data_IF_788038570132
#
_entry.id   IF_788038570132
#
_cell.length_a   1.000
_cell.length_b   1.000
_cell.length_c   1.000
_cell.angle_alpha   90.00
_cell.angle_beta   90.00
_cell.angle_gamma   90.00
#
_symmetry.space_group_name_H-M   'P 1'
#
loop_
_entity.id
_entity.type
_entity.pdbx_description
1 polymer ?
#
# COMPACT_ATOMS: atom_id res chain seq x y z
N UNK A 1 9.25 4.38 29.61
CA UNK A 1 8.23 2.84 29.90
C UNK A 1 7.26 3.21 28.45
N UNK A 2 7.55 2.68 27.37
CA UNK A 2 6.78 2.10 26.50
C UNK A 2 6.30 1.16 25.93
N UNK A 3 5.13 0.82 26.36
CA UNK A 3 4.02 -0.24 26.37
C UNK A 3 3.75 -0.96 24.76
N UNK A 4 4.35 -1.80 24.41
CA UNK A 4 4.30 -2.72 23.18
C UNK A 4 2.90 -2.40 22.10
N UNK A 5 3.00 -1.92 21.32
CA UNK A 5 1.78 -1.36 20.14
C UNK A 5 2.70 -2.95 19.13
N UNK A 6 1.55 -3.67 19.56
CA UNK A 6 1.56 -5.35 19.04
C UNK A 6 0.50 -4.62 17.55
N UNK A 7 0.84 -4.49 16.19
CA UNK A 7 0.06 -4.18 15.48
C UNK A 7 -0.71 -5.25 15.16
N UNK A 8 -1.97 -5.76 15.90
CA UNK A 8 -3.32 -6.73 15.27
C UNK A 8 -3.29 -6.44 13.75
N UNK A 9 -2.76 -6.52 13.01
CA UNK A 9 -3.05 -6.38 11.53
C UNK A 9 -3.88 -7.89 11.64
N UNK A 10 -4.32 -7.93 12.49
CA UNK A 10 -6.04 -9.05 12.05
C UNK A 10 -7.02 -8.06 12.86
N UNK A 11 -7.20 -6.84 11.82
CA UNK A 11 -8.50 -6.33 11.90
C UNK A 11 -9.34 -6.99 10.59
N UNK A 12 -9.93 -7.98 11.39
CA UNK A 12 -11.51 -8.62 10.53
C UNK A 12 -11.40 -7.60 9.63
N UNK A 13 -11.41 -8.10 8.34
CA UNK A 13 -12.43 -6.76 7.64
C UNK A 13 -13.95 -7.40 7.33
N UNK A 14 -14.56 -6.79 8.43
CA UNK A 14 -15.82 -6.69 8.45
C UNK A 14 -16.08 -5.42 6.99
N UNK A 15 -16.60 -6.09 6.57
CA UNK A 15 -17.24 -5.56 4.79
C UNK A 15 -18.23 -5.77 5.53
N UNK A 16 -18.89 -4.63 5.81
CA UNK A 16 -19.98 -4.18 6.32
C UNK A 16 -20.45 -3.50 4.58
N UNK A 17 -21.18 -4.30 3.90
CA UNK A 17 -22.21 -4.14 2.59
C UNK A 17 -23.49 -3.47 3.23
N UNK A 18 -23.77 -3.10 4.62
CA UNK A 18 -24.32 -2.32 5.20
C UNK A 18 -24.55 -0.59 5.22
N UNK A 19 -24.46 0.48 3.97
CA UNK A 19 -25.04 2.00 3.99
C UNK A 19 -24.88 1.74 2.79
N UNK A 20 -24.81 1.42 1.66
CA UNK A 20 -25.03 1.91 0.09
C UNK A 20 -26.66 1.62 -0.18
N UNK A 21 -26.67 2.64 -0.35
CA UNK A 21 -28.70 2.47 -1.11
C UNK A 21 -28.12 2.12 -1.98
N UNK A 22 -28.47 0.29 -1.94
CA UNK A 22 -28.55 -0.31 -3.49
C UNK A 22 -27.40 -1.80 -3.88
N UNK A 23 -27.24 -2.39 -2.32
CA UNK A 23 -26.38 -3.49 -2.34
C UNK A 23 -26.76 -4.68 -3.38
N UNK A 24 -25.74 -4.15 -4.14
CA UNK A 24 -26.17 -5.22 -5.46
C UNK A 24 -25.40 -6.89 -5.36
N UNK A 25 -26.10 -7.84 -5.67
CA UNK A 25 -25.30 -9.19 -5.52
C UNK A 25 -25.29 -9.74 -6.99
N UNK A 26 -24.22 -10.17 -7.05
CA UNK A 26 -23.76 -11.15 -8.64
C UNK A 26 -23.84 -9.60 -9.98
N UNK A 27 -23.79 -8.24 -9.99
CA UNK A 27 -23.53 -7.29 -10.75
C UNK A 27 -22.45 -6.65 -10.74
N UNK A 28 -22.05 -6.28 -11.59
CA UNK A 28 -20.78 -5.24 -11.42
C UNK A 28 -21.67 -3.76 -11.24
N UNK A 29 -21.48 -2.59 -10.76
CA UNK A 29 -21.72 -1.54 -10.25
C UNK A 29 -21.58 -0.04 -11.11
N UNK A 30 -21.73 0.83 -11.60
CA UNK A 30 -21.14 1.62 -11.69
C UNK A 30 -21.69 2.89 -10.81
N UNK A 31 -20.62 3.55 -9.47
CA UNK A 31 -20.82 4.32 -8.68
C UNK A 31 -20.55 5.86 -9.27
N UNK A 32 -22.32 6.34 -9.00
CA UNK A 32 -22.35 7.79 -9.21
C UNK A 32 -22.25 8.37 -7.70
N UNK A 33 -23.17 9.52 -7.54
CA UNK A 33 -23.49 9.86 -6.48
C UNK A 33 -24.03 9.08 -5.49
N UNK A 34 -23.36 9.14 -4.31
CA UNK A 34 -23.54 8.09 -2.84
C UNK A 34 -22.14 6.88 -2.90
N UNK A 35 -22.42 5.99 -1.92
CA UNK A 35 -21.52 4.99 -2.16
C UNK A 35 -22.11 3.86 -3.27
N UNK A 36 -21.24 2.79 -3.38
CA UNK A 36 -21.46 1.32 -3.92
C UNK A 36 -20.68 0.54 -3.07
N UNK A 37 -21.52 -0.71 -2.94
CA UNK A 37 -21.30 -2.66 -2.72
C UNK A 37 -21.85 -3.29 -3.52
N UNK A 38 -21.19 -4.46 -3.69
CA UNK A 38 -21.50 -5.53 -4.20
C UNK A 38 -20.60 -6.89 -3.68
N UNK A 39 -21.62 -7.56 -3.46
CA UNK A 39 -20.76 -8.93 -3.96
C UNK A 39 -19.75 -9.61 -4.41
N UNK A 40 -20.20 -9.96 -5.80
CA UNK A 40 -19.69 -10.87 -6.98
C UNK A 40 -20.14 -9.72 -7.88
N UNK A 41 -19.01 -9.07 -7.85
CA UNK A 41 -18.81 -7.77 -9.07
C UNK A 41 -17.80 -6.73 -8.99
N UNK A 42 -17.53 -6.14 -9.66
CA UNK A 42 -16.62 -5.13 -10.53
C UNK A 42 -17.37 -3.55 -9.62
N UNK A 43 -16.66 -2.88 -9.64
CA UNK A 43 -17.76 -1.29 -8.79
C UNK A 43 -16.48 -0.40 -9.39
N UNK A 44 -17.04 0.43 -10.96
CA UNK A 44 -16.47 1.57 -10.99
C UNK A 44 -17.11 2.84 -11.23
N UNK A 45 -16.44 3.91 -10.92
CA UNK A 45 -16.28 5.35 -10.53
C UNK A 45 -15.93 6.25 -12.02
N UNK A 46 -16.89 6.66 -12.87
CA UNK A 46 -16.45 6.94 -13.73
C UNK A 46 -16.03 8.44 -13.74
N UNK A 47 -14.88 8.67 -14.67
CA UNK A 47 -14.00 10.25 -14.75
C UNK A 47 -14.76 11.46 -14.07
N UNK A 48 -13.64 12.17 -13.54
CA UNK A 48 -14.61 13.27 -12.41
C UNK A 48 -15.95 13.56 -11.96
N UNK A 49 -16.23 11.67 -11.38
CA UNK A 49 -17.67 11.74 -10.52
C UNK A 49 -16.94 11.43 -8.77
N UNK A 50 -18.17 11.89 -8.37
CA UNK A 50 -17.87 11.56 -6.83
C UNK A 50 -18.95 10.27 -6.23
N UNK A 51 -18.09 9.87 -5.55
CA UNK A 51 -18.69 8.62 -4.76
C UNK A 51 -18.43 8.81 -3.41
N UNK A 52 -19.15 8.10 -2.65
CA UNK A 52 -18.99 7.85 -1.23
C UNK A 52 -18.18 6.18 -1.01
N UNK A 53 -18.94 5.58 -0.06
CA UNK A 53 -17.69 4.29 0.09
C UNK A 53 -18.76 3.52 -0.80
N UNK A 54 -17.08 2.68 -1.44
CA UNK A 54 -16.89 1.61 -2.15
C UNK A 54 -16.97 -0.04 -1.33
N UNK A 55 -17.75 -0.88 -1.80
CA UNK A 55 -17.14 -1.71 -1.09
C UNK A 55 -17.74 -3.48 -2.11
N UNK A 56 -16.27 -4.04 -2.31
CA UNK A 56 -16.66 -5.57 -2.84
C UNK A 56 -16.10 -6.60 -2.66
N UNK A 57 -16.57 -7.92 -3.03
CA UNK A 57 -15.86 -8.64 -1.72
C UNK A 57 -15.32 -9.80 -2.86
N UNK A 58 -15.69 -9.98 -4.31
CA UNK A 58 -14.92 -10.56 -5.41
C UNK A 58 -15.50 -9.54 -6.42
N UNK A 59 -14.56 -8.64 -6.74
CA UNK A 59 -14.68 -7.92 -7.78
C UNK A 59 -13.65 -6.33 -7.94
N UNK A 60 -13.38 -5.96 -8.65
CA UNK A 60 -11.81 -5.36 -8.65
C UNK A 60 -13.17 -3.15 -8.67
N UNK A 61 -12.38 -2.89 -8.16
CA UNK A 61 -12.59 -1.54 -7.88
C UNK A 61 -11.50 -0.59 -8.94
N UNK A 62 -12.48 -0.28 -10.12
CA UNK A 62 -11.81 1.05 -11.03
C UNK A 62 -12.56 2.48 -10.71
N UNK A 63 -11.87 3.25 -10.38
CA UNK A 63 -11.83 4.74 -10.08
C UNK A 63 -11.19 5.64 -10.88
N UNK A 64 -11.89 5.83 -11.98
CA UNK A 64 -11.32 6.48 -13.34
C UNK A 64 -10.54 8.14 -13.07
N UNK A 65 -9.55 8.53 -13.75
CA UNK A 65 -9.39 9.88 -13.94
C UNK A 65 -10.02 11.08 -13.43
N UNK A 66 -9.50 11.76 -12.12
CA UNK A 66 -10.21 12.64 -11.41
C UNK A 66 -11.32 12.58 -11.07
N UNK A 67 -11.47 11.58 -10.84
CA UNK A 67 -12.38 10.63 -10.02
C UNK A 67 -12.40 11.14 -8.28
N UNK A 68 -13.39 11.48 -7.38
CA UNK A 68 -13.17 11.38 -5.66
C UNK A 68 -14.14 10.63 -5.46
N UNK A 69 -13.49 9.58 -4.55
CA UNK A 69 -14.43 8.42 -3.58
C UNK A 69 -14.17 8.73 -2.36
N UNK A 70 -14.77 8.01 -0.95
CA UNK A 70 -14.49 7.77 0.41
C UNK A 70 -13.62 6.64 0.30
N UNK A 71 -14.00 6.10 1.50
CA UNK A 71 -12.76 4.36 1.22
C UNK A 71 -13.53 3.60 0.24
N UNK A 72 -12.54 3.06 -0.08
CA UNK A 72 -12.38 1.69 -1.58
C UNK A 72 -11.91 0.55 -0.04
N UNK A 73 -13.16 -0.91 -0.65
CA UNK A 73 -12.83 -1.45 0.06
C UNK A 73 -12.70 -2.65 -1.07
N UNK A 74 -11.93 -4.24 -0.99
CA UNK A 74 -12.69 -4.93 -1.56
C UNK A 74 -11.80 -6.13 -0.74
N UNK A 75 -12.23 -7.69 -0.71
CA UNK A 75 -11.23 -8.63 -0.35
C UNK A 75 -10.36 -9.42 -1.83
N UNK A 76 -11.06 -9.94 -2.42
CA UNK A 76 -10.69 -10.62 -3.46
C UNK A 76 -10.40 -10.06 -5.10
N UNK A 77 -9.96 -8.70 -5.04
CA UNK A 77 -9.59 -7.87 -6.39
C UNK A 77 -9.13 -6.99 -6.30
N UNK A 78 -8.22 -6.55 -7.68
CA UNK A 78 -7.81 -5.41 -7.26
C UNK A 78 -8.14 -3.79 -6.92
N UNK A 79 -7.90 -2.77 -6.28
CA UNK A 79 -8.37 -1.10 -6.31
C UNK A 79 -7.24 -0.46 -7.26
N UNK A 80 -7.88 0.05 -8.54
CA UNK A 80 -7.16 1.44 -9.19
C UNK A 80 -7.32 2.08 -9.06
N UNK A 81 -6.94 3.31 -8.58
CA UNK A 81 -7.26 4.72 -8.69
C UNK A 81 -6.47 5.48 -9.49
N UNK A 82 -7.15 5.74 -10.69
CA UNK A 82 -6.77 6.63 -11.95
C UNK A 82 -6.29 8.03 -11.73
N UNK A 83 -5.37 8.35 -12.61
CA UNK A 83 -4.70 10.11 -12.84
C UNK A 83 -5.50 10.99 -12.07
N UNK A 84 -4.77 11.69 -11.06
CA UNK A 84 -5.59 12.99 -10.11
C UNK A 84 -6.42 12.40 -9.84
N UNK A 85 -7.37 11.14 -9.38
CA UNK A 85 -8.44 10.87 -8.82
C UNK A 85 -8.00 10.98 -6.84
N UNK A 86 -8.96 10.89 -6.15
CA UNK A 86 -8.79 10.98 -5.04
C UNK A 86 -9.63 9.49 -3.97
N UNK A 87 -9.17 9.62 -3.06
CA UNK A 87 -9.42 8.99 -2.30
C UNK A 87 -9.64 8.85 -0.85
N UNK A 88 -10.75 8.53 0.46
CA UNK A 88 -10.25 8.81 1.46
C UNK A 88 -8.92 7.66 2.42
N UNK A 89 -9.71 6.82 1.51
CA UNK A 89 -8.51 5.38 2.34
C UNK A 89 -8.57 4.28 1.36
N UNK A 90 -7.55 3.34 0.99
CA UNK A 90 -7.85 2.00 0.01
C UNK A 90 -7.29 1.10 0.75
N UNK A 91 -7.99 -0.03 1.32
CA UNK A 91 -8.18 -1.51 1.60
C UNK A 91 -8.43 -2.63 0.89
N UNK A 92 -7.65 -3.55 0.70
CA UNK A 92 -7.46 -4.95 0.02
C UNK A 92 -7.16 -6.23 0.55
N UNK A 93 -7.80 -7.28 0.58
CA UNK A 93 -6.90 -8.51 1.09
C UNK A 93 -6.42 -9.26 0.26
N UNK A 94 -6.56 -9.54 -0.88
CA UNK A 94 -5.93 -10.48 -2.14
C UNK A 94 -6.10 -9.59 -3.10
N UNK A 95 -5.35 -8.94 -3.87
CA UNK A 95 -5.15 -7.80 -4.76
C UNK A 95 -4.46 -6.56 -4.73
N UNK A 96 -3.73 -6.34 -6.17
CA UNK A 96 -2.98 -5.01 -6.54
C UNK A 96 -3.50 -3.70 -6.06
N UNK A 97 -2.96 -3.28 -5.70
CA UNK A 97 -3.46 -1.68 -5.23
C UNK A 97 -2.38 -0.95 -6.29
N UNK A 98 -3.31 -0.08 -7.33
CA UNK A 98 -2.28 0.92 -7.90
C UNK A 98 -2.80 2.17 -8.22
N UNK A 99 -2.20 3.53 -7.36
CA UNK A 99 -2.02 4.30 -7.75
C UNK A 99 -1.54 5.42 -8.93
N UNK A 100 -2.38 5.78 -9.78
CA UNK A 100 -2.29 6.71 -11.16
C UNK A 100 -1.14 7.94 -10.59
N UNK A 101 -0.44 8.08 -11.72
CA UNK A 101 0.15 9.82 -11.74
C UNK A 101 -0.30 10.65 -11.33
N UNK A 102 -0.44 11.47 -9.99
CA UNK A 102 -0.98 12.63 -9.28
C UNK A 102 -2.04 12.17 -8.32
N UNK A 103 -2.27 10.94 -8.11
CA UNK A 103 -3.19 10.61 -7.59
C UNK A 103 -3.24 10.32 -5.70
N UNK A 104 -4.13 10.84 -5.10
CA UNK A 104 -4.15 11.01 -3.70
C UNK A 104 -4.89 10.32 -2.64
N UNK A 105 -4.51 10.23 -1.68
CA UNK A 105 -4.91 8.92 -0.83
C UNK A 105 -5.03 9.69 0.58
N UNK A 106 -5.80 10.70 0.99
CA UNK A 106 -5.82 11.37 2.18
C UNK A 106 -5.29 10.83 3.37
N UNK A 107 -5.63 9.23 3.76
CA UNK A 107 -5.47 8.51 5.02
C UNK A 107 -4.16 7.78 4.50
N UNK A 108 -4.50 5.99 4.76
CA UNK A 108 -3.61 5.08 4.83
C UNK A 108 -3.88 4.24 3.14
N UNK A 109 -3.05 3.01 2.95
CA UNK A 109 -3.55 1.90 2.16
C UNK A 109 -3.06 0.93 2.43
N UNK A 110 -3.43 -0.10 2.58
CA UNK A 110 -3.59 -1.27 3.24
C UNK A 110 -4.12 -2.59 2.25
N UNK A 111 -2.67 -3.02 2.30
CA UNK A 111 -2.90 -4.62 1.54
C UNK A 111 -2.59 -5.60 2.55
N UNK A 112 -2.98 -7.26 2.46
CA UNK A 112 -2.75 -8.23 3.04
C UNK A 112 -1.53 -9.09 2.25
N UNK A 113 -1.80 -8.96 0.62
CA UNK A 113 -1.24 -10.19 -0.47
C UNK A 113 -1.80 -9.35 -1.85
N UNK A 114 -0.75 -8.83 -2.49
CA UNK A 114 -0.70 -7.89 -3.16
C UNK A 114 0.10 -6.88 -3.29
N UNK A 115 0.75 -6.73 -4.92
CA UNK A 115 1.76 -6.08 -4.65
C UNK A 115 1.14 -4.13 -5.00
N UNK A 116 1.28 -2.70 -3.97
CA UNK A 116 1.08 -2.06 -3.94
C UNK A 116 1.86 -0.75 -5.22
N UNK A 117 1.63 -0.03 -6.19
CA UNK A 117 2.32 0.44 -6.99
C UNK A 117 1.95 1.90 -6.87
N UNK A 118 2.76 2.83 -6.86
CA UNK A 118 2.61 4.08 -6.36
C UNK A 118 3.09 4.70 -7.99
N UNK A 119 2.55 5.25 -8.67
CA UNK A 119 3.37 6.20 -9.74
C UNK A 119 3.80 7.58 -9.32
N UNK A 120 4.26 8.21 -10.60
CA UNK A 120 4.75 9.67 -10.72
C UNK A 120 3.87 10.43 -9.69
N UNK A 121 4.11 11.16 -8.58
CA UNK A 121 3.39 12.07 -7.94
C UNK A 121 2.23 11.87 -7.09
N UNK A 122 1.93 10.31 -7.22
CA UNK A 122 1.21 9.75 -5.92
C UNK A 122 1.06 9.93 -4.93
N UNK A 123 -0.03 10.37 -4.28
CA UNK A 123 0.51 11.07 -2.71
C UNK A 123 -0.19 10.72 -1.26
N UNK A 124 0.21 9.85 -0.50
CA UNK A 124 -0.69 9.31 0.20
C UNK A 124 -0.16 9.87 1.78
N UNK A 125 -1.40 10.37 2.45
CA UNK A 125 -1.09 11.39 3.73
C UNK A 125 -1.08 10.45 4.77
N UNK A 126 -0.63 9.05 4.54
CA UNK A 126 -1.15 8.26 5.63
C UNK A 126 0.01 7.48 5.21
N UNK A 127 -0.08 6.25 6.11
CA UNK A 127 0.90 4.64 6.06
C UNK A 127 0.70 3.85 4.86
N UNK A 128 1.59 3.37 4.26
CA UNK A 128 1.35 2.55 3.20
C UNK A 128 1.76 0.89 3.82
N UNK A 129 0.87 -0.03 4.01
CA UNK A 129 1.25 -1.46 5.04
C UNK A 129 0.75 -1.81 4.32
N UNK A 130 1.62 -3.38 4.01
CA UNK A 130 1.67 -4.47 3.12
C UNK A 130 1.81 -5.63 4.70
N UNK A 131 1.30 -7.01 4.17
CA UNK A 131 1.92 -8.02 4.52
C UNK A 131 3.02 -8.98 3.50
N UNK A 132 2.31 -8.90 2.42
CA UNK A 132 2.58 -9.95 1.94
C UNK A 132 2.50 -9.38 0.36
N UNK A 133 3.92 -9.19 -0.47
CA UNK A 133 3.39 -8.51 -1.94
C UNK A 133 5.04 -7.50 -1.70
N UNK A 134 4.92 -6.74 -2.95
CA UNK A 134 6.12 -5.60 -3.07
C UNK A 134 5.34 -4.46 -3.26
N UNK A 135 5.86 -3.46 -2.28
CA UNK A 135 5.56 -2.21 -2.59
C UNK A 135 6.41 -1.01 -3.32
N UNK A 136 6.27 -0.35 -4.35
CA UNK A 136 6.56 -0.17 -5.65
C UNK A 136 6.45 1.64 -5.50
N UNK A 137 7.30 2.58 -5.44
CA UNK A 137 7.33 4.13 -5.28
C UNK A 137 8.18 4.36 -6.20
N UNK A 138 7.51 5.14 -7.14
CA UNK A 138 8.09 5.76 -8.63
C UNK A 138 7.62 7.71 -8.75
N UNK A 139 8.53 8.39 -8.07
CA UNK A 139 8.90 9.71 -7.41
C UNK A 139 7.21 10.10 -7.01
N UNK A 140 6.83 8.96 -5.95
CA UNK A 140 6.01 9.27 -5.29
C UNK A 140 5.87 10.04 -3.81
N UNK A 141 4.96 10.35 -2.89
CA UNK A 141 5.11 11.01 -1.72
C UNK A 141 4.43 9.68 -0.55
N UNK A 142 4.59 9.85 0.53
CA UNK A 142 3.94 9.28 1.50
C UNK A 142 4.67 9.65 2.87
N UNK A 143 3.33 10.97 3.04
CA UNK A 143 3.22 11.72 4.68
C UNK A 143 3.72 10.25 6.06
N UNK A 144 3.16 9.46 5.76
CA UNK A 144 3.49 8.29 7.09
C UNK A 144 4.91 7.47 6.42
N UNK A 145 4.80 6.28 7.16
CA UNK A 145 5.63 5.29 6.75
C UNK A 145 5.36 4.00 5.72
N UNK A 146 6.05 3.12 5.19
CA UNK A 146 6.60 2.11 5.01
C UNK A 146 6.33 1.05 6.01
N UNK A 147 5.26 -0.19 5.83
CA UNK A 147 5.30 -0.98 7.07
C UNK A 147 5.34 -2.28 5.78
N UNK A 148 6.06 -3.33 6.18
CA UNK A 148 5.63 -4.59 5.94
C UNK A 148 6.04 -5.73 6.32
N UNK A 149 5.79 -7.16 6.33
CA UNK A 149 6.58 -8.30 7.18
C UNK A 149 7.49 -8.98 6.14
N UNK A 150 6.71 -9.46 5.19
CA UNK A 150 7.81 -10.12 3.73
C UNK A 150 7.37 -9.99 2.60
N UNK A 151 6.93 -8.50 2.32
CA UNK A 151 6.86 -7.60 1.12
C UNK A 151 8.69 -7.31 0.33
N UNK A 152 8.65 -7.33 -0.54
CA UNK A 152 9.63 -6.59 -1.02
C UNK A 152 9.47 -5.13 -1.26
N UNK A 153 10.36 -4.13 -1.13
CA UNK A 153 10.27 -2.88 -1.21
C UNK A 153 11.59 -2.07 -1.98
N UNK A 154 10.35 -1.35 -3.01
CA UNK A 154 11.70 -0.31 -4.00
C UNK A 154 10.86 0.99 -4.05
N UNK A 155 11.86 1.30 -3.87
CA UNK A 155 11.56 3.10 -3.94
C UNK A 155 12.83 3.83 -4.44
N UNK A 156 11.74 4.08 -5.42
CA UNK A 156 12.55 4.64 -7.19
C UNK A 156 12.38 5.89 -7.70
N UNK A 157 12.90 6.73 -8.27
CA UNK A 157 13.07 8.10 -8.53
C UNK A 157 12.92 9.47 -7.29
N UNK A 158 12.88 10.37 -7.37
CA UNK A 158 12.52 11.46 -6.44
C UNK A 158 11.67 11.24 -5.15
N UNK A 159 11.30 9.78 -4.81
CA UNK A 159 10.45 9.79 -3.97
C UNK A 159 10.86 10.48 -2.65
N UNK A 160 9.71 10.42 -1.78
CA UNK A 160 9.80 10.78 -0.14
C UNK A 160 9.11 10.15 0.69
N UNK A 161 9.68 9.91 1.77
CA UNK A 161 8.72 9.28 2.70
C UNK A 161 9.27 9.91 3.77
N UNK A 162 8.51 10.57 4.65
CA UNK A 162 8.31 11.05 5.91
C UNK A 162 8.49 10.60 6.74
N UNK A 163 7.50 9.65 6.92
CA UNK A 163 8.27 8.51 8.37
C UNK A 163 8.80 7.90 8.30
N UNK A 164 9.08 6.52 8.38
CA UNK A 164 10.68 5.17 8.35
C UNK A 164 9.84 4.12 7.48
N UNK A 165 10.63 3.43 7.82
CA UNK A 165 10.30 1.89 7.03
C UNK A 165 10.55 1.43 8.04
N UNK A 166 9.00 0.32 8.17
CA UNK A 166 9.44 -1.03 9.10
C UNK A 166 9.15 -2.06 8.51
N UNK A 167 9.82 -3.05 8.00
CA UNK A 167 10.14 -4.77 8.15
C UNK A 167 9.97 -5.46 9.33
N UNK A 168 8.49 -5.65 9.77
CA UNK A 168 8.31 -6.70 11.00
C UNK A 168 8.43 -8.00 11.02
N UNK A 169 8.64 -9.10 11.93
CA UNK A 169 8.67 -10.14 12.18
C UNK A 169 7.49 -11.15 11.69
N UNK A 170 6.92 -11.93 11.34
CA UNK A 170 6.43 -12.75 11.25
C UNK A 170 5.74 -13.08 12.64
N UNK A 171 5.15 -12.53 13.26
CA UNK A 171 4.38 -12.55 14.03
C UNK A 171 3.68 -14.07 14.80
N UNK A 172 3.53 -14.54 15.52
CA UNK A 172 2.70 -15.61 15.57
C UNK A 172 2.75 -16.89 15.83
N UNK A 173 1.53 -17.50 16.44
CA UNK A 173 1.74 -18.69 17.31
C UNK A 173 1.79 -19.98 16.02
N UNK A 174 1.94 -19.92 14.82
CA UNK A 174 2.64 -21.01 13.87
C UNK A 174 3.99 -20.07 13.55
N UNK A 175 4.93 -19.89 14.27
CA UNK A 175 5.95 -19.72 13.95
C UNK A 175 6.69 -21.63 14.50
N UNK A 176 6.62 -22.18 13.71
CA UNK A 176 6.98 -23.51 13.11
C UNK A 176 8.19 -23.34 12.46
N UNK A 177 9.46 -23.84 13.03
CA UNK A 177 10.67 -24.40 12.41
C UNK A 177 11.32 -23.10 11.00
N UNK A 178 11.83 -22.16 10.66
CA UNK A 178 13.02 -22.15 9.58
C UNK A 178 13.07 -23.11 8.52
N UNK A 179 12.03 -22.72 7.77
CA UNK A 179 11.88 -22.76 6.42
C UNK A 179 12.31 -21.51 6.27
N UNK A 180 13.36 -21.77 5.30
CA UNK A 180 14.20 -20.52 4.40
C UNK A 180 12.81 -19.30 4.05
N UNK A 181 12.75 -18.83 4.93
CA UNK A 181 11.70 -17.44 4.20
C UNK A 181 12.77 -16.70 3.42
N UNK A 182 12.43 -16.37 2.00
CA UNK A 182 13.29 -15.14 1.28
C UNK A 182 13.34 -14.37 2.27
N UNK A 183 14.47 -13.83 1.95
CA UNK A 183 15.01 -12.11 2.72
C UNK A 183 13.99 -11.52 1.78
N UNK A 184 13.23 -10.32 2.82
CA UNK A 184 12.51 -9.11 1.90
C UNK A 184 13.64 -8.27 1.03
N UNK A 185 13.48 -8.24 -0.12
CA UNK A 185 14.84 -7.24 -0.87
C UNK A 185 14.02 -5.54 -0.66
N UNK A 186 14.87 -4.85 -0.02
CA UNK A 186 15.11 -3.23 0.07
C UNK A 186 15.72 -2.79 -0.74
N UNK A 187 15.20 -1.53 -1.91
CA UNK A 187 15.89 -1.02 -2.30
C UNK A 187 15.49 0.72 -1.89
N UNK A 188 16.64 1.51 -2.01
CA UNK A 188 16.00 3.04 -1.98
C UNK A 188 17.18 3.54 -2.99
N UNK A 189 16.72 3.97 -3.87
CA UNK A 189 17.14 4.02 -5.50
C UNK A 189 17.29 5.54 -5.36
N UNK A 190 18.35 6.13 -6.43
CA UNK A 190 19.00 7.45 -6.19
C UNK A 190 17.50 8.49 -6.28
N UNK A 191 18.33 9.28 -5.39
CA UNK A 191 17.37 10.68 -5.41
C UNK A 191 16.02 10.44 -4.27
N UNK A 192 15.70 9.12 -3.96
CA UNK A 192 14.91 8.94 -2.73
C UNK A 192 15.45 9.58 -1.59
N UNK A 193 14.59 9.98 -0.87
CA UNK A 193 14.12 10.23 0.55
C UNK A 193 13.51 9.63 1.54
N UNK A 194 13.90 8.95 2.89
CA UNK A 194 13.20 8.35 3.73
C UNK A 194 13.88 8.74 5.19
N UNK A 195 12.55 10.06 5.65
CA UNK A 195 13.25 11.03 6.68
C UNK A 195 13.76 10.34 7.85
N UNK A 196 11.96 8.89 8.49
CA UNK A 196 11.87 8.50 9.56
C UNK A 196 12.77 7.31 9.41
N UNK A 197 13.02 6.53 10.93
CA UNK A 197 13.73 5.43 10.72
C UNK A 197 13.73 4.47 10.13
N UNK A 198 14.52 3.57 9.69
CA UNK A 198 14.42 2.11 8.83
C UNK A 198 15.05 1.27 10.15
N UNK A 199 13.40 0.44 10.08
CA UNK A 199 13.90 -0.47 11.64
C UNK A 199 13.53 -2.22 10.53
N UNK A 200 14.29 -3.10 10.85
CA UNK A 200 14.73 -3.81 10.48
C UNK A 200 14.16 -4.94 11.35
N UNK A 201 12.90 -5.97 11.83
CA UNK A 201 13.33 -6.59 13.02
C UNK A 201 13.57 -8.49 12.23
N UNK A 202 13.72 -8.22 10.98
CA UNK A 202 14.08 -9.63 10.32
C UNK A 202 15.14 -9.45 9.22
N UNK A 203 15.73 -10.37 8.85
CA UNK A 203 16.97 -10.38 8.27
C UNK A 203 16.88 -9.65 6.95
N UNK A 204 16.90 -8.78 6.37
CA UNK A 204 16.44 -8.10 5.19
C UNK A 204 18.09 -7.90 3.57
N UNK A 205 17.76 -8.11 2.84
CA UNK A 205 18.78 -7.59 1.61
C UNK A 205 18.71 -5.77 1.23
N UNK A 206 19.07 -4.89 2.46
CA UNK A 206 19.23 -3.43 2.06
C UNK A 206 20.33 -2.99 0.75
N UNK A 207 19.35 -2.20 0.44
CA UNK A 207 20.42 -1.78 -0.94
C UNK A 207 19.98 -0.07 -0.41
N UNK A 208 21.18 0.20 -0.78
CA UNK A 208 20.61 2.12 -0.13
C UNK A 208 21.93 2.75 -1.27
N UNK A 209 20.97 3.71 -2.36
CA UNK A 209 21.89 4.00 -3.39
C UNK A 209 22.74 5.61 -2.60
N UNK A 210 24.06 5.60 -3.05
CA UNK A 210 25.03 6.49 -2.57
C UNK A 210 23.61 8.24 -2.99
N UNK A 211 23.44 8.18 -3.93
CA UNK A 211 22.27 9.84 -3.93
C UNK A 211 21.29 9.39 -3.35
N UNK A 212 20.73 8.50 -2.40
CA UNK A 212 19.44 8.46 -1.62
C UNK A 212 20.09 9.50 -0.28
N UNK A 213 18.90 9.63 0.28
CA UNK A 213 19.06 10.12 1.87
C UNK A 213 18.30 9.60 2.89
N UNK A 214 18.76 8.43 3.87
CA UNK A 214 18.03 7.95 4.90
C UNK A 214 18.11 8.54 6.13
N UNK A 215 17.27 8.11 7.26
CA UNK A 215 17.43 8.22 8.43
C UNK A 215 18.09 7.15 9.07
N UNK A 216 18.35 6.84 10.38
CA UNK A 216 19.01 6.12 11.16
C UNK A 216 18.61 4.35 10.48
N UNK A 217 19.89 3.42 10.33
CA UNK A 217 19.13 2.22 10.13
C UNK A 217 19.38 1.27 11.33
N UNK A 218 18.64 0.30 11.63
CA UNK A 218 18.73 -0.65 12.66
C UNK A 218 17.92 -1.81 12.14
N UNK A 219 18.69 -3.31 12.75
CA UNK A 219 18.30 -4.70 12.29
C UNK A 219 18.64 -4.68 10.69
N UNK A 220 19.39 -3.94 10.28
CA UNK A 220 20.05 -4.50 8.86
C UNK A 220 21.43 -3.53 8.44
N UNK A 221 22.12 -4.04 7.80
CA UNK A 221 23.75 -3.24 6.80
C UNK A 221 23.29 -2.94 5.87
N UNK A 222 23.14 -1.93 5.53
CA UNK A 222 22.96 -1.17 3.74
C UNK A 222 24.31 -1.78 3.33
N UNK A 223 24.18 -2.59 1.80
CA UNK A 223 24.76 -2.05 0.92
C UNK A 223 24.90 -1.16 -0.28
N UNK A 224 25.68 -0.34 -0.01
CA UNK A 224 25.48 0.93 -0.85
C UNK A 224 26.18 0.71 -2.37
N UNK A 225 25.12 1.12 -3.57
CA UNK A 225 25.61 1.22 -4.78
C UNK A 225 25.59 2.97 -5.47
N UNK A 226 25.85 2.52 -6.62
CA UNK A 226 26.43 4.42 -7.49
C UNK A 226 25.68 4.36 -8.42
N UNK A 227 25.27 3.22 -8.88
CA UNK A 227 24.45 3.22 -10.40
C UNK A 227 22.80 3.53 -10.00
N UNK A 228 21.68 3.16 -11.35
CA UNK A 228 20.84 3.76 -11.15
C UNK A 228 20.24 2.06 -10.40
N UNK A 229 20.59 1.31 -10.52
CA UNK A 229 19.83 -0.37 -9.67
C UNK A 229 20.88 -0.47 -8.97
N UNK A 230 20.68 -1.40 -8.21
CA UNK A 230 21.60 -2.45 -6.84
C UNK A 230 22.12 -3.30 -8.09
N UNK A 231 23.44 -3.61 -7.61
CA UNK A 231 23.91 -5.26 -8.14
C UNK A 231 22.43 -6.41 -7.96
N UNK A 232 22.88 -7.67 -9.36
CA UNK A 232 21.72 -8.65 -9.26
C UNK A 232 22.50 -9.50 -8.07
#
# INVERSE_FOLDING_TARGET
>A
MWRNGSLAVLGVVAIAVAACDGAHVNSDVTATEGGAGTVNGSIHVPAGQHSGALGTVNGSIQIDDGAAVGTARTVNGGINVGAHATADSVNTVNGQVTLGAGAHVSHAITAVNGAMNLESGADVGGEVSNVNGQITLIAAHVGGGLHTVGGDIDVTGESRIEGGILVEQPGGWFGGSSTRQRKPRIVIGPGAVVQGNLRFEREVELYVSERATVGPISGATAIRFSGDRPPG
#
